data_IF_974163772664
#
_entry.id   IF_974163772664
#
_cell.length_a   1.000
_cell.length_b   1.000
_cell.length_c   1.000
_cell.angle_alpha   90.00
_cell.angle_beta   90.00
_cell.angle_gamma   90.00
#
_symmetry.space_group_name_H-M   'P 1'
#
loop_
_entity.id
_entity.type
_entity.pdbx_description
1 polymer ?
#
# COMPACT_ATOMS: atom_id res chain seq x y z
N UNK A 1 -1.66 -0.30 -2.91
CA UNK A 1 -0.13 0.61 -3.91
C UNK A 1 0.37 1.30 -2.78
N UNK A 2 1.18 1.71 -2.34
CA UNK A 2 1.84 2.87 -1.91
C UNK A 2 3.33 2.49 -1.87
N UNK A 3 3.38 4.33 -1.79
CA UNK A 3 5.40 3.98 -1.56
C UNK A 3 5.47 5.71 -2.58
N UNK A 4 7.28 6.04 -2.47
CA UNK A 4 7.35 7.54 -2.35
C UNK A 4 8.84 7.63 -2.92
N UNK A 5 9.25 8.61 -3.86
CA UNK A 5 10.66 8.61 -4.17
C UNK A 5 11.59 7.62 -5.07
N UNK A 6 10.41 6.29 -5.68
CA UNK A 6 11.16 5.37 -5.75
C UNK A 6 11.45 4.15 -5.46
N UNK A 7 11.48 4.71 -3.88
CA UNK A 7 11.41 3.52 -2.65
C UNK A 7 11.47 2.64 -2.82
N UNK A 8 11.71 1.18 -3.51
CA UNK A 8 11.14 -0.19 -3.34
C UNK A 8 11.12 -0.67 -1.50
N UNK A 9 10.33 -1.51 -1.40
CA UNK A 9 9.44 -2.16 -1.88
C UNK A 9 7.70 -1.63 -1.64
N UNK A 10 6.85 -2.49 -2.25
CA UNK A 10 5.77 -1.55 -1.92
C UNK A 10 5.11 -1.62 -0.92
N UNK A 11 4.29 -1.11 -0.18
CA UNK A 11 3.68 -0.86 1.16
C UNK A 11 2.29 -1.36 1.21
N UNK A 12 1.79 -2.07 2.14
CA UNK A 12 0.24 -2.14 2.33
C UNK A 12 0.04 -1.74 3.54
N UNK A 13 -0.68 -0.50 3.83
CA UNK A 13 -0.81 -0.12 4.92
C UNK A 13 -2.18 0.16 5.56
N UNK A 14 -2.43 -0.06 7.00
CA UNK A 14 -4.18 0.47 7.56
C UNK A 14 -3.97 1.52 8.66
N UNK A 15 -5.00 1.99 8.29
CA UNK A 15 -5.06 3.40 9.46
C UNK A 15 -6.53 3.81 9.62
N UNK A 16 -6.56 3.41 11.28
CA UNK A 16 -8.05 3.67 11.48
C UNK A 16 -7.63 5.10 12.88
N UNK A 17 -8.89 4.39 13.56
CA UNK A 17 -9.05 5.20 14.91
C UNK A 17 -8.34 4.23 16.00
N UNK A 18 -8.37 4.77 16.98
CA UNK A 18 -7.73 3.77 18.12
C UNK A 18 -8.15 2.62 18.28
N UNK A 19 -7.33 1.67 19.03
CA UNK A 19 -8.17 0.49 19.49
C UNK A 19 -7.85 -0.69 18.47
N UNK A 20 -7.14 -0.48 17.37
CA UNK A 20 -6.93 -1.18 16.47
C UNK A 20 -5.26 -1.84 16.13
N UNK A 21 -5.29 -3.02 17.08
CA UNK A 21 -4.04 -3.85 16.72
C UNK A 21 -3.66 -5.16 16.11
N UNK A 22 -2.52 -5.10 15.07
CA UNK A 22 -2.04 -6.38 14.20
C UNK A 22 -1.14 -7.35 14.94
N UNK A 23 -1.58 -8.34 15.25
CA UNK A 23 -0.74 -9.55 16.02
C UNK A 23 1.03 -9.36 15.43
N UNK A 24 1.77 -9.40 16.26
CA UNK A 24 3.43 -8.97 15.65
C UNK A 24 3.82 -10.30 14.87
N UNK A 25 2.91 -11.71 14.82
CA UNK A 25 2.83 -12.41 14.00
C UNK A 25 2.14 -13.18 13.37
N UNK A 26 2.05 -13.67 12.09
CA UNK A 26 0.95 -13.29 11.40
C UNK A 26 1.17 -14.25 9.58
N UNK A 27 0.40 -15.19 9.41
CA UNK A 27 1.12 -15.95 8.27
C UNK A 27 0.84 -14.47 7.01
N UNK A 28 1.84 -14.31 6.53
CA UNK A 28 1.99 -13.73 5.27
C UNK A 28 3.85 -13.45 4.74
N UNK A 29 3.92 -13.28 3.22
CA UNK A 29 5.36 -13.17 3.27
C UNK A 29 6.11 -11.94 3.03
N UNK A 30 5.53 -10.83 3.22
CA UNK A 30 5.89 -9.26 3.70
C UNK A 30 6.20 -9.28 5.57
N UNK A 31 7.03 -8.11 5.63
CA UNK A 31 7.48 -7.51 6.57
C UNK A 31 6.56 -6.84 7.57
N UNK A 32 6.16 -6.93 8.69
CA UNK A 32 5.44 -5.66 9.40
C UNK A 32 6.04 -4.41 9.69
N UNK A 33 6.20 -3.32 9.27
CA UNK A 33 6.73 -1.92 9.75
C UNK A 33 6.33 -1.39 11.17
N UNK A 34 4.78 -1.36 11.51
CA UNK A 34 4.32 -1.09 12.57
C UNK A 34 2.80 -2.19 12.67
N UNK A 35 2.55 -2.86 13.98
CA UNK A 35 1.43 -3.04 14.50
C UNK A 35 0.07 -2.21 14.54
N UNK A 36 0.26 -1.29 15.64
CA UNK A 36 -0.89 -0.56 15.66
C UNK A 36 -1.49 0.25 14.13
N UNK A 37 -2.69 0.62 13.92
CA UNK A 37 -2.90 0.92 12.92
C UNK A 37 -3.28 2.43 12.96
N UNK A 38 -3.71 2.79 14.35
CA UNK A 38 -4.15 3.56 15.14
C UNK A 38 -3.19 5.17 14.29
N UNK A 39 -3.71 6.44 13.82
CA UNK A 39 -3.68 7.29 13.19
C UNK A 39 -2.72 8.61 13.93
N UNK A 40 -3.52 8.02 15.09
CA UNK A 40 -3.19 9.22 16.05
C UNK A 40 -2.06 9.09 16.98
N UNK A 41 -1.04 7.46 16.46
CA UNK A 41 0.28 7.41 17.07
C UNK A 41 0.75 7.27 15.66
N UNK A 42 2.61 7.26 15.81
CA UNK A 42 3.41 7.43 14.86
C UNK A 42 3.47 8.30 13.38
N UNK A 43 2.73 9.26 13.80
CA UNK A 43 2.71 10.42 12.83
C UNK A 43 2.16 9.57 11.85
N UNK A 44 0.84 9.44 11.70
CA UNK A 44 0.30 8.56 11.12
C UNK A 44 0.60 7.78 10.05
N UNK A 45 1.40 6.85 10.74
CA UNK A 45 2.35 5.25 10.04
C UNK A 45 1.41 4.48 9.56
N UNK A 46 0.71 4.20 10.75
CA UNK A 46 -0.19 3.28 10.48
C UNK A 46 0.48 2.11 10.86
N UNK A 47 -0.34 0.70 10.92
CA UNK A 47 -0.05 -0.71 10.43
C UNK A 47 0.34 -0.87 8.84
N UNK A 48 1.64 -0.88 8.90
CA UNK A 48 2.50 -0.78 7.49
C UNK A 48 3.29 -2.47 7.49
N UNK A 49 2.68 -3.38 6.32
CA UNK A 49 3.33 -4.04 5.65
C UNK A 49 4.39 -3.93 4.66
N UNK A 50 5.85 -4.12 4.40
CA UNK A 50 6.68 -4.07 3.27
C UNK A 50 6.87 -5.36 2.60
N UNK A 51 6.29 -6.01 1.32
CA UNK A 51 6.12 -6.79 0.42
C UNK A 51 7.75 -7.21 0.38
N UNK A 52 7.72 -8.47 -0.33
CA UNK A 52 8.98 -8.91 0.14
C UNK A 52 10.02 -8.83 -1.19
N UNK A 53 9.48 -8.39 -2.35
CA UNK A 53 9.95 -7.99 -3.77
C UNK A 53 10.16 -6.50 -4.19
N UNK A 54 11.33 -6.50 -4.50
CA UNK A 54 11.71 -5.09 -5.15
C UNK A 54 10.76 -4.81 -6.20
N UNK A 55 10.62 -6.15 -7.12
CA UNK A 55 9.71 -5.63 -8.12
C UNK A 55 7.90 -5.22 -7.77
N UNK A 56 7.69 -5.13 -6.80
CA UNK A 56 6.53 -4.73 -6.50
C UNK A 56 5.82 -3.37 -6.46
N UNK A 57 7.02 -2.41 -6.84
CA UNK A 57 7.07 -1.10 -6.66
C UNK A 57 8.14 -0.42 -7.81
N UNK A 58 6.81 0.71 -8.05
CA UNK A 58 8.16 1.49 -8.90
C UNK A 58 8.89 0.94 -10.50
N UNK A 59 10.36 1.26 -10.40
CA UNK A 59 10.76 1.02 -11.68
C UNK A 59 11.21 -0.41 -11.61
N UNK A 60 11.10 -1.02 -11.01
CA UNK A 60 11.20 -2.38 -10.63
C UNK A 60 10.20 -3.30 -11.21
N UNK A 61 8.95 -2.61 -10.84
CA UNK A 61 7.34 -2.88 -11.09
C UNK A 61 7.41 -2.63 -13.01
N UNK A 62 7.56 -1.41 -13.16
CA UNK A 62 7.65 -0.85 -14.49
C UNK A 62 8.13 -1.87 -15.90
N UNK A 63 9.54 -2.26 -15.13
CA UNK A 63 10.27 -2.67 -15.84
C UNK A 63 10.18 -4.40 -16.19
N UNK A 64 9.28 -4.80 -14.97
CA UNK A 64 9.25 -6.40 -15.48
C UNK A 64 7.34 -6.33 -16.37
N UNK A 65 7.21 -5.09 -16.65
CA UNK A 65 5.71 -4.95 -17.72
C UNK A 65 4.32 -4.96 -16.49
N UNK A 66 4.80 -4.75 -15.20
CA UNK A 66 4.06 -4.36 -14.06
C UNK A 66 3.54 -6.14 -14.04
N UNK A 67 2.31 -5.76 -13.02
CA UNK A 67 1.57 -7.38 -12.56
C UNK A 67 -0.01 -6.67 -11.51
N UNK A 68 -0.21 -7.66 -11.04
CA UNK A 68 -1.66 -7.84 -10.67
C UNK A 68 -1.79 -7.53 -9.12
N UNK A 69 -2.77 -6.53 -8.34
CA UNK A 69 -3.04 -6.39 -6.92
C UNK A 69 -4.07 -7.14 -6.83
N UNK A 70 -4.51 -7.89 -6.13
CA UNK A 70 -5.45 -8.20 -5.36
C UNK A 70 -5.85 -8.11 -3.87
N UNK A 71 -6.90 -7.32 -3.68
CA UNK A 71 -7.29 -7.24 -2.07
C UNK A 71 -8.38 -7.84 -1.81
N UNK A 72 -8.49 -8.86 -0.56
CA UNK A 72 -9.61 -9.73 -0.42
C UNK A 72 -10.07 -9.01 1.19
N UNK A 73 -11.61 -9.20 2.08
CA UNK A 73 -11.63 -8.49 3.22
C UNK A 73 -13.04 -9.47 3.03
N UNK A 74 -12.59 -10.56 3.88
CA UNK A 74 -13.49 -12.02 4.45
C UNK A 74 -14.57 -11.51 5.24
N UNK A 75 -14.81 -10.18 5.76
CA UNK A 75 -16.37 -9.44 6.31
C UNK A 75 -17.57 -10.09 5.31
N UNK A 76 -17.35 -10.34 4.33
CA UNK A 76 -18.19 -9.45 3.02
C UNK A 76 -18.36 -11.27 2.31
N UNK A 77 -18.32 -12.05 2.54
CA UNK A 77 -18.72 -13.24 1.66
C UNK A 77 -20.50 -13.83 1.63
N UNK A 78 -21.08 -13.44 0.41
CA UNK A 78 -22.27 -13.76 0.56
C UNK A 78 -21.46 -15.15 -1.25
N UNK A 79 -21.50 -16.06 -0.62
CA UNK A 79 -21.47 -17.37 -1.46
C UNK A 79 -22.22 -17.34 -2.57
N UNK A 80 -21.17 -16.77 -3.93
CA UNK A 80 -21.31 -16.91 -5.34
C UNK A 80 -20.01 -16.32 -6.15
N UNK A 81 -18.83 -16.91 -6.06
CA UNK A 81 -17.90 -16.01 -7.50
C UNK A 81 -17.07 -17.35 -7.66
N UNK A 82 -16.46 -17.19 -8.97
CA UNK A 82 -15.51 -17.82 -9.75
C UNK A 82 -14.51 -17.52 -8.76
N UNK A 83 -13.68 -16.75 -7.78
CA UNK A 83 -12.91 -15.96 -7.74
C UNK A 83 -12.91 -17.00 -6.04
N UNK A 84 -11.47 -17.93 -5.79
CA UNK A 84 -11.39 -18.54 -4.65
C UNK A 84 -9.94 -17.85 -4.31
N UNK A 85 -9.89 -16.97 -2.79
CA UNK A 85 -8.78 -16.33 -2.75
C UNK A 85 -8.07 -17.15 -1.40
N UNK A 86 -8.43 -18.61 -1.41
CA UNK A 86 -8.02 -19.53 -0.29
C UNK A 86 -7.60 -20.12 -1.16
N UNK A 87 -7.23 -20.39 -2.69
CA UNK A 87 -6.52 -20.59 -3.72
C UNK A 87 -5.24 -20.03 -4.10
N UNK A 88 -5.28 -18.65 -3.57
CA UNK A 88 -3.88 -18.43 -3.98
C UNK A 88 -2.25 -17.90 -2.99
N UNK A 89 -2.57 -18.80 -2.77
CA UNK A 89 -1.40 -18.86 -1.38
C UNK A 89 -1.09 -18.35 0.19
N UNK A 90 -0.23 -17.69 0.31
CA UNK A 90 0.22 -16.84 1.06
C UNK A 90 0.29 -15.50 0.84
N UNK A 91 -0.80 -14.78 1.11
CA UNK A 91 -0.59 -13.17 1.09
C UNK A 91 0.55 -12.59 1.01
N UNK A 92 0.99 -11.04 0.42
CA UNK A 92 1.94 -10.72 1.20
C UNK A 92 1.98 -9.62 2.11
N UNK A 93 0.54 -9.35 2.32
CA UNK A 93 0.53 -8.65 3.74
C UNK A 93 -0.87 -9.41 4.37
N UNK A 94 -0.88 -9.34 5.62
CA UNK A 94 -2.57 -10.10 5.94
C UNK A 94 -2.66 -9.07 7.31
N UNK A 95 -4.12 -8.86 7.48
CA UNK A 95 -4.43 -7.89 8.46
C UNK A 95 -6.01 -8.85 8.91
N UNK A 96 -5.38 -9.59 9.85
CA UNK A 96 -6.25 -10.46 10.87
C UNK A 96 -6.82 -9.35 11.93
N UNK A 97 -8.54 -9.68 12.05
CA UNK A 97 -9.26 -8.94 13.55
C UNK A 97 -8.69 -9.32 14.64
N UNK A 98 -7.88 -10.05 15.11
CA UNK A 98 -7.72 -10.46 16.14
C UNK A 98 -7.85 -10.05 17.22
N UNK A 99 -6.97 -8.64 17.16
CA UNK A 99 -6.98 -7.49 17.94
C UNK A 99 -7.47 -6.38 17.04
N UNK A 100 -8.44 -6.34 16.08
CA UNK A 100 -9.15 -4.96 15.69
C UNK A 100 -10.26 -5.19 15.30
N UNK A 101 -11.49 -4.69 15.72
CA UNK A 101 -12.70 -4.61 14.97
C UNK A 101 -12.66 -4.31 14.04
N UNK A 102 -12.96 -4.93 12.88
CA UNK A 102 -13.02 -4.32 11.15
C UNK A 102 -14.85 -3.84 11.28
N UNK A 103 -15.16 -4.16 12.28
CA UNK A 103 -16.73 -3.66 12.24
C UNK A 103 -16.88 -2.19 12.69
N UNK A 104 -15.62 -2.10 14.01
CA UNK A 104 -16.35 -0.91 13.99
C UNK A 104 -15.03 0.22 13.42
N UNK A 105 -14.08 0.23 12.60
CA UNK A 105 -13.47 0.95 11.99
C UNK A 105 -13.19 0.90 10.64
N UNK A 106 -13.96 0.02 10.03
CA UNK A 106 -14.24 0.17 7.94
C UNK A 106 -15.43 -0.01 7.81
N UNK A 107 -15.85 1.51 7.12
CA UNK A 107 -17.51 1.43 6.90
C UNK A 107 -17.49 1.16 5.22
N UNK A 108 -18.21 0.95 4.47
CA UNK A 108 -17.87 0.78 2.62
C UNK A 108 -17.07 1.77 2.16
N UNK A 109 -16.09 1.53 1.78
CA UNK A 109 -14.86 2.44 0.94
C UNK A 109 -15.26 2.70 -0.66
N UNK A 110 -14.08 3.83 -0.64
CA UNK A 110 -13.96 4.08 -2.24
C UNK A 110 -12.92 3.66 -2.59
N UNK A 111 -12.62 3.19 -3.93
CA UNK A 111 -11.21 2.85 -4.22
C UNK A 111 -10.45 4.67 -4.92
N UNK A 112 -9.22 4.85 -4.27
CA UNK A 112 -8.58 6.06 -4.66
C UNK A 112 -7.59 5.92 -5.22
N UNK A 113 -7.52 6.45 -6.64
CA UNK A 113 -6.35 6.11 -7.18
C UNK A 113 -5.60 7.36 -7.31
N UNK A 114 -4.81 7.71 -7.17
CA UNK A 114 -3.79 9.27 -6.78
C UNK A 114 -2.39 9.24 -7.32
N UNK A 115 -2.00 10.16 -7.80
CA UNK A 115 -0.33 10.10 -7.48
C UNK A 115 0.09 12.15 -7.03
N UNK A 116 0.43 12.48 -5.97
CA UNK A 116 0.96 13.50 -5.62
C UNK A 116 2.21 13.36 -5.20
N UNK A 117 2.92 14.79 -4.69
CA UNK A 117 4.07 14.74 -5.26
C UNK A 117 4.60 15.99 -4.00
N UNK A 118 5.72 15.45 -3.56
CA UNK A 118 6.26 15.82 -2.05
C UNK A 118 5.19 15.27 -0.72
N UNK A 119 4.63 16.38 -0.26
CA UNK A 119 3.87 16.71 0.80
C UNK A 119 4.41 15.81 2.15
N UNK A 120 3.47 15.15 2.65
CA UNK A 120 4.15 15.09 4.36
C UNK A 120 4.85 13.60 4.07
N UNK A 121 5.11 12.80 3.40
CA UNK A 121 5.76 11.59 3.29
C UNK A 121 6.48 11.85 2.44
N UNK A 122 6.43 12.28 0.99
CA UNK A 122 7.91 11.86 0.04
C UNK A 122 8.51 13.00 -0.09
N UNK A 123 7.84 14.16 0.69
CA UNK A 123 8.95 15.57 0.84
C UNK A 123 9.93 15.58 2.08
N UNK A 124 9.08 15.09 3.26
CA UNK A 124 9.42 14.51 4.64
C UNK A 124 11.33 13.87 4.44
N UNK A 125 10.84 12.84 3.34
CA UNK A 125 11.56 11.17 3.50
C UNK A 125 12.35 11.56 1.94
N UNK A 126 12.58 12.48 1.38
CA UNK A 126 13.04 12.85 0.06
C UNK A 126 14.70 12.51 -0.25
N UNK A 127 15.10 13.28 0.74
CA UNK A 127 16.51 13.25 1.27
C UNK A 127 17.05 11.40 1.30
N UNK A 128 15.99 10.61 1.51
CA UNK A 128 16.44 9.02 1.54
C UNK A 128 16.63 8.36 0.53
N UNK A 129 15.56 9.32 -0.80
CA UNK A 129 15.35 8.46 -2.07
C UNK A 129 16.89 8.48 -2.96
N UNK A 130 16.94 7.40 -3.45
CA UNK A 130 18.17 7.54 -4.72
C UNK A 130 17.53 8.39 -5.61
N UNK A 131 18.83 8.98 -6.11
CA UNK A 131 18.35 9.94 -7.35
C UNK A 131 17.32 10.95 -6.76
N UNK A 132 17.41 11.73 -5.59
CA UNK A 132 16.68 12.58 -5.44
C UNK A 132 17.59 13.91 -5.25
N UNK A 133 17.64 15.18 -6.19
CA UNK A 133 18.94 15.64 -5.90
C UNK A 133 17.80 17.17 -5.34
N UNK A 134 18.28 18.08 -4.63
CA UNK A 134 17.83 19.42 -4.37
C UNK A 134 16.69 18.66 -3.21
N UNK A 135 15.77 20.13 -2.78
CA UNK A 135 14.71 20.09 -1.90
C UNK A 135 13.95 19.42 -3.11
N UNK A 136 12.64 18.62 -2.48
CA UNK A 136 11.99 17.82 -3.17
C UNK A 136 11.17 18.98 -4.45
N UNK A 137 10.80 19.95 -3.95
CA UNK A 137 9.43 20.89 -4.22
C UNK A 137 10.46 21.59 -5.06
N UNK A 138 11.85 22.00 -5.18
CA UNK A 138 12.33 22.21 -6.40
C UNK A 138 12.76 20.95 -7.24
N UNK A 139 12.95 20.02 -7.24
CA UNK A 139 13.09 19.17 -8.12
C UNK A 139 11.69 19.11 -9.28
N UNK A 140 10.99 19.26 -8.29
CA UNK A 140 9.17 18.76 -8.89
C UNK A 140 9.45 20.16 -9.68
N UNK A 141 9.70 21.68 -9.29
CA UNK A 141 9.28 22.45 -9.86
C UNK A 141 10.23 22.48 -11.17
N UNK A 142 11.64 22.34 -10.98
CA UNK A 142 12.24 22.82 -12.00
C UNK A 142 12.66 21.73 -12.76
N UNK A 143 12.29 19.79 -13.03
CA UNK A 143 12.78 18.86 -13.91
C UNK A 143 11.73 18.29 -14.06
N UNK A 144 10.98 19.03 -15.03
CA UNK A 144 9.59 18.53 -15.43
C UNK A 144 9.52 16.83 -16.19
N UNK A 145 10.82 16.56 -16.84
CA UNK A 145 10.94 16.39 -17.69
C UNK A 145 11.23 14.35 -16.81
N UNK A 146 11.86 14.54 -15.68
CA UNK A 146 11.58 13.87 -14.71
C UNK A 146 10.63 12.38 -14.42
N UNK A 147 9.40 13.47 -14.82
CA UNK A 147 8.19 12.74 -14.10
C UNK A 147 7.57 12.29 -15.44
N UNK A 148 8.21 11.62 -16.73
CA UNK A 148 7.68 11.44 -17.96
C UNK A 148 7.22 9.65 -17.27
N UNK A 149 7.86 9.32 -16.36
CA UNK A 149 7.02 7.49 -16.17
C UNK A 149 6.23 7.92 -14.94
N UNK A 150 5.55 9.14 -14.65
CA UNK A 150 4.87 9.06 -13.53
C UNK A 150 3.40 9.10 -13.71
N UNK A 151 2.70 8.05 -14.11
CA UNK A 151 1.44 7.66 -14.41
C UNK A 151 0.95 6.17 -14.33
N UNK A 152 -0.41 6.12 -13.98
CA UNK A 152 -0.80 4.51 -14.13
C UNK A 152 -0.99 4.56 -15.22
N UNK A 153 -1.09 3.25 -15.54
CA UNK A 153 -1.50 2.22 -17.11
C UNK A 153 -2.04 0.73 -16.18
N UNK A 154 -3.43 1.19 -16.48
CA UNK A 154 -3.97 0.19 -15.84
C UNK A 154 -5.40 -0.74 -17.27
N UNK A 155 -4.80 -2.05 -16.85
CA UNK A 155 -5.62 -3.10 -17.91
C UNK A 155 -6.68 -3.37 -17.57
N UNK A 156 -7.14 -3.13 -16.18
CA UNK A 156 -8.68 -3.38 -15.56
C UNK A 156 -8.41 -3.20 -14.14
N UNK A 157 -9.37 -2.71 -13.58
CA UNK A 157 -9.71 -2.40 -12.01
C UNK A 157 -11.38 -3.12 -12.29
N UNK A 158 -11.30 -4.66 -10.99
CA UNK A 158 -12.55 -5.08 -11.48
C UNK A 158 -12.71 -5.63 -9.32
N UNK A 159 -13.92 -5.09 -9.08
CA UNK A 159 -14.81 -5.28 -7.93
C UNK A 159 -15.45 -6.90 -8.02
N UNK A 160 -14.90 -7.88 -7.03
CA UNK A 160 -15.99 -8.74 -6.86
C UNK A 160 -16.60 -8.61 -6.11
N UNK A 161 -17.72 -9.36 -5.52
CA UNK A 161 -18.81 -9.56 -4.70
C UNK A 161 -18.94 -10.65 -4.16
N UNK A 162 -17.88 -11.04 -3.01
CA UNK A 162 -17.86 -12.41 -2.42
C UNK A 162 -19.15 -12.65 -1.75
#
# INVERSE_FOLDING_TARGET
MEGVNDQGTNQATLHTSPDCLMPTSRTMAGTPTYDTCDVTLNFNAGCGVKFPTASSFGPAFNTNGGGWFASYCAYISHARSFVNPDAWGTPAAYFPNTFCDFSTHFDPQNIIINLTLCGDWAGSTYSQGTGCPLTCVDHVNYNASAFTDAYFDFASIRKATF
#
